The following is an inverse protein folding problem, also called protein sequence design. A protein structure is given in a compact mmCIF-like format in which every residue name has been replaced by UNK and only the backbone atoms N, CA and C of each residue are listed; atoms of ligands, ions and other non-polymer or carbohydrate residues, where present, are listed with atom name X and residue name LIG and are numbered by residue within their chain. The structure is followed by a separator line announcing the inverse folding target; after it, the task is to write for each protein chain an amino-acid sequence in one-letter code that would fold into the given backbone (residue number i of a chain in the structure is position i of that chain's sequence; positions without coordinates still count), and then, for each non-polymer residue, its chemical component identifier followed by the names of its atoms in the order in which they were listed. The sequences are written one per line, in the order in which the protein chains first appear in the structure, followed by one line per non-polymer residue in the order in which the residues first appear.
data_IF_842369299478
#
_entry.id   IF_842369299478
#
_cell.length_a   1.000
_cell.length_b   1.000
_cell.length_c   1.000
_cell.angle_alpha   90.00
_cell.angle_beta   90.00
_cell.angle_gamma   90.00
#
_symmetry.space_group_name_H-M   'P 1'
#
loop_
_entity.id
_entity.type
_entity.pdbx_description
1 polymer ?
#
# COMPACT_ATOMS: atom_id res chain seq x y z
N UNK A 1 10.27 -28.02 47.28
CA UNK A 1 11.84 -27.78 46.21
C UNK A 1 11.50 -27.81 45.02
N UNK A 2 10.95 -27.04 44.64
CA UNK A 2 11.48 -25.53 44.24
C UNK A 2 10.51 -24.39 44.01
N UNK A 3 10.01 -22.91 44.73
CA UNK A 3 9.13 -22.44 43.99
C UNK A 3 9.69 -21.49 43.30
N UNK A 4 9.67 -20.98 42.25
CA UNK A 4 9.87 -20.27 41.64
C UNK A 4 9.37 -18.45 42.04
N UNK A 5 10.38 -18.06 42.90
CA UNK A 5 10.26 -16.58 43.48
C UNK A 5 10.37 -15.19 41.96
N UNK A 6 8.98 -15.08 41.78
CA UNK A 6 8.51 -13.80 40.89
C UNK A 6 8.64 -12.72 42.13
N UNK A 7 9.83 -12.36 41.68
CA UNK A 7 10.34 -10.90 43.01
C UNK A 7 9.26 -9.38 42.67
N UNK A 8 8.08 -9.57 43.64
CA UNK A 8 7.01 -8.31 44.08
C UNK A 8 8.03 -7.27 44.29
N UNK A 9 7.94 -6.68 43.00
CA UNK A 9 8.45 -4.84 43.31
C UNK A 9 7.13 -3.99 43.73
N UNK A 10 7.05 -3.73 45.02
CA UNK A 10 5.99 -3.62 46.04
C UNK A 10 5.94 -2.06 45.64
N UNK A 11 5.48 -1.29 45.31
CA UNK A 11 5.01 0.05 45.46
C UNK A 11 4.36 0.25 46.18
N UNK A 12 4.47 0.64 47.40
CA UNK A 12 3.73 1.08 48.45
C UNK A 12 2.98 2.97 48.68
N UNK A 13 1.84 2.57 48.28
CA UNK A 13 1.24 4.51 48.34
C UNK A 13 2.11 5.26 49.17
N UNK A 14 2.68 6.23 49.27
CA UNK A 14 2.43 7.19 49.93
C UNK A 14 2.50 8.34 48.86
N UNK A 15 1.52 9.25 49.40
CA UNK A 15 1.70 10.55 48.67
C UNK A 15 2.56 11.09 49.48
N UNK A 16 3.47 12.15 48.78
CA UNK A 16 4.35 13.23 48.83
C UNK A 16 5.40 13.80 47.28
N UNK A 17 4.53 14.60 46.67
CA UNK A 17 5.26 15.44 45.94
C UNK A 17 6.77 14.73 45.57
N UNK A 18 7.81 14.18 44.77
CA UNK A 18 8.93 14.21 44.30
C UNK A 18 8.92 12.90 42.95
N UNK A 19 8.86 13.27 41.68
CA UNK A 19 8.54 11.97 41.05
C UNK A 19 9.43 12.58 39.65
N UNK A 20 10.52 13.33 39.81
CA UNK A 20 11.51 13.58 38.95
C UNK A 20 12.73 12.85 38.62
N UNK A 21 13.35 12.48 39.75
CA UNK A 21 14.61 12.36 39.47
C UNK A 21 15.10 10.42 39.87
N UNK A 22 14.36 9.96 40.20
CA UNK A 22 14.57 8.39 40.23
C UNK A 22 14.87 7.26 38.57
N UNK A 23 14.38 7.58 37.84
CA UNK A 23 14.22 7.07 36.56
C UNK A 23 15.93 7.32 35.33
N UNK A 24 16.29 7.88 35.49
CA UNK A 24 17.61 8.77 35.10
C UNK A 24 18.98 7.59 34.62
N UNK A 25 18.82 6.33 35.47
CA UNK A 25 20.36 5.48 35.64
C UNK A 25 19.44 3.57 35.18
N UNK A 26 18.66 3.88 34.10
CA UNK A 26 18.01 2.44 33.69
C UNK A 26 18.33 2.70 32.64
N UNK A 27 19.39 1.92 32.25
CA UNK A 27 19.62 1.50 30.12
C UNK A 27 18.44 1.40 29.05
N UNK A 28 18.11 1.72 28.17
CA UNK A 28 16.71 1.23 27.76
C UNK A 28 17.05 -0.37 27.55
N UNK A 29 18.00 -1.03 27.34
CA UNK A 29 17.94 -2.27 27.55
C UNK A 29 17.14 -3.28 28.55
N UNK A 30 17.60 -2.57 29.86
CA UNK A 30 16.93 -3.16 31.17
C UNK A 30 15.61 -2.85 30.91
N UNK A 31 15.35 -1.68 30.16
CA UNK A 31 13.65 -1.62 30.19
C UNK A 31 12.95 -2.31 29.01
N UNK A 32 13.61 -2.69 28.72
CA UNK A 32 13.18 -3.32 27.51
C UNK A 32 12.97 -5.26 27.76
N UNK A 33 14.08 -5.51 28.92
CA UNK A 33 14.23 -6.76 29.19
C UNK A 33 12.97 -7.68 29.31
N UNK A 34 12.02 -6.72 29.69
CA UNK A 34 10.77 -8.00 30.37
C UNK A 34 10.24 -8.42 29.17
N UNK A 35 10.47 -7.68 28.19
CA UNK A 35 9.86 -7.70 26.49
C UNK A 35 10.97 -8.61 25.79
N UNK A 36 12.01 -8.84 26.17
CA UNK A 36 12.96 -9.90 25.25
C UNK A 36 12.98 -11.28 25.53
N UNK A 37 11.74 -11.96 26.30
CA UNK A 37 11.88 -13.09 27.38
C UNK A 37 10.97 -14.02 26.21
N UNK A 38 11.22 -15.44 25.97
CA UNK A 38 10.46 -15.91 24.54
C UNK A 38 8.93 -16.54 25.06
N UNK A 39 8.83 -16.55 26.17
CA UNK A 39 7.60 -16.20 26.81
C UNK A 39 6.49 -15.24 27.84
N UNK A 40 6.92 -14.14 27.00
CA UNK A 40 5.91 -13.19 27.25
C UNK A 40 4.38 -13.39 26.87
N UNK A 41 3.94 -13.03 27.77
CA UNK A 41 2.36 -12.74 27.70
C UNK A 41 1.90 -11.51 28.00
N UNK A 42 1.25 -10.91 27.01
CA UNK A 42 0.75 -9.40 27.02
C UNK A 42 -0.76 -9.40 27.99
N UNK A 43 -1.33 -10.50 28.08
CA UNK A 43 -2.61 -10.34 28.76
C UNK A 43 -2.13 -10.50 30.14
N UNK A 44 -1.29 -11.33 30.75
CA UNK A 44 -1.11 -11.73 31.78
C UNK A 44 -0.31 -10.29 32.35
N UNK A 45 0.65 -9.59 31.31
CA UNK A 45 1.52 -8.11 31.70
C UNK A 45 0.49 -7.04 32.29
N UNK A 46 -0.83 -6.94 31.21
CA UNK A 46 -1.18 -5.93 31.18
C UNK A 46 -2.42 -6.35 32.50
N UNK A 47 -2.71 -7.68 32.92
CA UNK A 47 -3.89 -7.73 33.95
C UNK A 47 -3.02 -7.74 35.46
N UNK A 48 -1.72 -8.61 34.99
CA UNK A 48 -0.47 -7.98 36.78
C UNK A 48 -0.46 -6.78 36.76
N UNK A 49 -0.05 -5.55 35.47
CA UNK A 49 -0.11 -3.99 35.70
C UNK A 49 -0.81 -3.17 35.96
N UNK A 50 -1.97 -3.60 35.27
CA UNK A 50 -3.28 -2.56 35.21
C UNK A 50 -4.41 -2.68 36.53
N UNK A 51 -4.29 -4.53 37.00
CA UNK A 51 -5.15 -4.76 38.13
C UNK A 51 -5.10 -3.72 39.74
N UNK A 52 -4.32 -3.13 39.48
CA UNK A 52 -4.27 -2.16 40.92
C UNK A 52 -4.09 -0.94 40.65
N UNK A 53 -3.63 -0.51 39.48
CA UNK A 53 -3.45 0.69 39.25
C UNK A 53 -5.17 1.48 38.60
N UNK A 54 -5.02 3.00 39.22
CA UNK A 54 -5.82 4.16 39.01
C UNK A 54 -6.53 4.65 37.56
N UNK A 55 -6.96 5.30 37.11
CA UNK A 55 -7.40 5.61 35.46
C UNK A 55 -6.40 6.54 35.28
N UNK A 56 -5.44 7.57 36.06
CA UNK A 56 -4.39 8.48 35.92
C UNK A 56 -3.22 7.50 35.38
N UNK A 57 -2.88 6.51 36.09
CA UNK A 57 -1.65 5.56 36.26
C UNK A 57 -1.83 4.50 35.36
N UNK A 58 -3.28 4.56 34.35
CA UNK A 58 -3.39 3.84 33.73
C UNK A 58 -2.75 4.24 32.14
N UNK A 59 -3.40 5.62 32.01
CA UNK A 59 -2.58 6.48 31.00
C UNK A 59 -1.58 7.33 31.03
N UNK A 60 -0.89 6.90 32.16
CA UNK A 60 0.91 7.34 32.13
C UNK A 60 1.22 6.26 31.91
N UNK A 61 1.24 5.00 32.33
CA UNK A 61 1.69 3.55 31.92
C UNK A 61 1.52 3.61 30.52
N UNK A 62 0.30 3.97 29.86
CA UNK A 62 0.46 3.92 28.15
C UNK A 62 1.14 5.03 27.43
N UNK A 63 1.86 6.01 27.93
CA UNK A 63 2.42 7.23 27.28
C UNK A 63 3.77 6.88 27.60
N UNK A 64 4.05 6.09 28.88
CA UNK A 64 5.18 5.28 28.93
C UNK A 64 5.62 4.32 28.37
N UNK A 65 4.80 3.38 27.77
CA UNK A 65 4.65 2.38 26.97
C UNK A 65 5.29 2.50 25.31
N UNK A 66 4.29 3.72 24.99
CA UNK A 66 4.22 4.67 23.66
C UNK A 66 5.75 5.16 23.50
N UNK A 67 6.24 5.66 24.56
CA UNK A 67 7.51 6.34 24.34
C UNK A 67 9.19 4.99 24.52
N UNK A 68 8.37 4.24 25.54
CA UNK A 68 9.50 3.16 25.44
C UNK A 68 9.58 1.95 23.72
N UNK A 69 8.33 2.10 23.11
CA UNK A 69 8.64 1.46 22.05
C UNK A 69 8.86 2.42 21.06
N UNK A 70 9.00 3.56 20.79
CA UNK A 70 9.40 4.80 20.29
C UNK A 70 10.94 4.29 20.03
N UNK A 71 11.88 4.17 21.60
CA UNK A 71 13.01 4.25 21.72
C UNK A 71 13.30 3.05 21.22
N UNK A 72 12.63 2.16 21.37
CA UNK A 72 13.34 0.82 20.95
C UNK A 72 13.18 0.46 19.61
N UNK A 73 12.59 1.30 18.54
CA UNK A 73 12.62 1.31 17.11
C UNK A 73 13.69 2.07 16.71
N UNK A 74 13.64 3.30 17.41
CA UNK A 74 15.11 4.44 17.00
C UNK A 74 16.71 3.62 17.19
N UNK A 75 16.89 2.76 18.44
CA UNK A 75 17.87 2.16 18.72
C UNK A 75 18.38 1.04 17.50
N UNK A 76 16.71 0.19 17.40
CA UNK A 76 17.35 -0.86 16.00
C UNK A 76 17.51 -0.05 14.86
N UNK A 77 16.99 0.58 14.86
CA UNK A 77 17.51 1.60 13.43
C UNK A 77 18.63 1.98 13.69
N UNK A 78 19.43 2.46 14.74
CA UNK A 78 21.05 2.65 15.01
C UNK A 78 21.48 1.62 14.58
N UNK A 79 21.44 0.31 15.67
CA UNK A 79 21.87 -1.14 15.35
C UNK A 79 21.92 -0.99 14.22
N UNK A 80 21.30 -1.54 13.14
CA UNK A 80 21.02 -1.66 12.00
C UNK A 80 21.85 -0.99 10.88
N UNK A 81 21.99 0.49 10.89
CA UNK A 81 22.50 1.25 10.20
C UNK A 81 24.59 1.34 10.39
N UNK A 82 24.59 0.78 11.60
CA UNK A 82 25.96 1.05 12.26
C UNK A 82 26.03 -0.30 11.43
N UNK A 83 25.91 -1.25 11.27
CA UNK A 83 26.28 -2.48 10.91
C UNK A 83 25.75 -2.97 9.45
N UNK A 84 25.46 -1.87 9.03
CA UNK A 84 24.64 -1.71 7.54
C UNK A 84 25.87 -2.09 6.95
N UNK A 85 27.33 -1.39 7.03
CA UNK A 85 28.67 -1.34 6.32
C UNK A 85 28.95 -2.69 6.24
N UNK A 86 29.06 -3.40 7.31
CA UNK A 86 29.71 -4.76 7.75
C UNK A 86 28.94 -5.58 7.09
N UNK A 87 27.08 -6.20 7.00
CA UNK A 87 26.71 -6.51 6.34
C UNK A 87 27.30 -6.51 4.27
N UNK A 88 27.19 -5.27 3.86
CA UNK A 88 27.01 -4.92 2.74
C UNK A 88 28.57 -5.11 2.24
N UNK A 89 29.71 -5.76 2.85
CA UNK A 89 30.82 -5.85 2.70
C UNK A 89 30.66 -7.36 2.97
N UNK A 90 29.99 -8.36 3.41
CA UNK A 90 30.08 -9.80 4.12
C UNK A 90 29.06 -10.01 2.90
N UNK A 91 27.83 -9.56 2.55
CA UNK A 91 27.27 -10.17 1.29
C UNK A 91 28.16 -9.60 0.23
N UNK A 92 28.99 -8.67 -0.47
CA UNK A 92 29.90 -8.62 -1.49
C UNK A 92 30.98 -9.68 -1.22
N UNK A 93 31.39 -10.05 -0.12
CA UNK A 93 32.85 -11.55 -0.05
C UNK A 93 31.55 -12.24 -0.25
N UNK A 94 30.51 -13.03 0.05
CA UNK A 94 29.60 -13.75 -0.39
C UNK A 94 29.61 -14.25 -1.57
N UNK A 95 29.12 -12.92 -2.57
CA UNK A 95 29.12 -13.27 -4.06
C UNK A 95 30.64 -13.65 -4.66
N UNK A 96 31.64 -12.97 -3.80
CA UNK A 96 32.74 -13.25 -4.34
C UNK A 96 33.30 -14.82 -4.27
N UNK A 97 33.05 -15.38 -3.51
CA UNK A 97 33.20 -16.70 -3.28
C UNK A 97 31.99 -17.51 -4.25
N UNK A 98 30.82 -17.11 -4.28
CA UNK A 98 29.62 -17.86 -5.58
C UNK A 98 30.65 -17.85 -6.69
N UNK A 99 30.75 -16.41 -7.19
CA UNK A 99 31.67 -16.48 -8.32
C UNK A 99 33.37 -17.68 -8.56
N UNK A 100 33.79 -17.70 -7.52
CA UNK A 100 34.73 -18.66 -7.45
C UNK A 100 34.65 -20.27 -7.58
N UNK A 101 33.56 -20.11 -6.82
CA UNK A 101 33.20 -21.61 -6.58
C UNK A 101 32.40 -21.69 -7.92
N UNK A 102 31.67 -21.19 -8.67
CA UNK A 102 31.07 -21.07 -10.27
C UNK A 102 32.44 -21.57 -11.09
N UNK A 103 33.39 -20.59 -10.74
CA UNK A 103 34.84 -21.02 -11.48
C UNK A 103 35.12 -22.33 -11.49
N UNK A 104 35.52 -22.75 -9.81
CA UNK A 104 35.90 -24.19 -10.10
C UNK A 104 34.82 -25.06 -10.39
N UNK A 105 33.64 -25.01 -9.94
CA UNK A 105 32.36 -26.09 -11.00
C UNK A 105 33.36 -26.63 -12.41
N UNK A 106 33.06 -24.83 -13.72
CA UNK A 106 33.55 -25.03 -14.01
C UNK A 106 34.98 -25.75 -14.97
N UNK A 107 35.52 -25.68 -14.13
CA UNK A 107 37.22 -26.25 -14.00
C UNK A 107 37.01 -28.03 -14.05
N UNK A 108 36.42 -28.18 -12.77
CA UNK A 108 35.97 -29.88 -12.67
C UNK A 108 35.31 -30.10 -13.81
N UNK A 109 34.28 -29.60 -14.66
CA UNK A 109 33.68 -29.99 -15.93
C UNK A 109 34.36 -30.14 -16.67
N UNK A 110 34.86 -29.22 -17.02
CA UNK A 110 35.96 -29.20 -18.01
C UNK A 110 36.84 -30.53 -17.28
N UNK A 111 37.83 -30.66 -16.66
CA UNK A 111 38.37 -31.96 -16.42
C UNK A 111 37.80 -32.97 -16.22
N UNK A 112 36.48 -33.00 -16.18
CA UNK A 112 35.73 -34.43 -16.07
C UNK A 112 35.33 -34.93 -17.75
N UNK A 113 34.71 -33.80 -18.48
CA UNK A 113 34.95 -34.14 -19.53
C UNK A 113 36.48 -34.67 -20.65
N UNK A 114 37.26 -33.83 -19.76
CA UNK A 114 38.53 -34.65 -20.64
C UNK A 114 39.00 -35.88 -20.20
N UNK A 115 38.68 -36.40 -18.71
CA UNK A 115 38.47 -37.58 -18.63
C UNK A 115 37.65 -38.72 -18.84
N UNK A 116 36.54 -37.88 -19.51
CA UNK A 116 35.97 -38.91 -20.31
C UNK A 116 36.05 -39.24 -21.46
N UNK A 117 36.25 -38.67 -22.29
CA UNK A 117 36.96 -38.52 -23.64
C UNK A 117 38.30 -39.37 -23.58
N UNK A 118 38.91 -39.34 -22.49
CA UNK A 118 40.65 -40.23 -22.37
C UNK A 118 40.03 -41.77 -22.08
N UNK A 119 39.05 -42.21 -21.45
CA UNK A 119 38.27 -42.73 -20.83
C UNK A 119 37.73 -43.90 -22.37
N UNK A 120 37.05 -42.88 -23.23
CA UNK A 120 36.39 -43.27 -24.28
C UNK A 120 37.55 -43.56 -25.08
N UNK A 121 38.53 -43.11 -25.19
CA UNK A 121 39.44 -43.14 -26.31
C UNK A 121 40.44 -44.70 -25.66
N UNK A 122 40.69 -45.07 -24.68
CA UNK A 122 41.28 -46.09 -23.88
C UNK A 122 40.59 -47.16 -24.14
N UNK A 123 38.52 -47.08 -24.60
CA UNK A 123 37.94 -48.86 -24.91
C UNK A 123 38.21 -49.10 -26.16
N UNK A 124 39.50 -49.03 -26.97
CA UNK A 124 39.76 -49.39 -28.44
C UNK A 124 40.04 -50.73 -28.31
N UNK A 125 41.02 -51.16 -27.10
CA UNK A 125 41.66 -52.63 -27.47
C UNK A 125 41.27 -53.59 -26.02
N UNK A 126 40.46 -54.02 -25.69
CA UNK A 126 40.83 -55.38 -25.30
C UNK A 126 39.19 -56.04 -25.46
N UNK A 127 39.77 -57.35 -26.44
CA UNK A 127 39.10 -58.10 -27.13
C UNK A 127 39.03 -59.67 -25.90
N UNK A 128 37.85 -60.20 -26.41
CA UNK A 128 37.96 -62.08 -25.57
C UNK A 128 37.81 -62.55 -24.63
N UNK A 129 36.97 -62.83 -23.99
CA UNK A 129 35.62 -64.10 -24.58
C UNK A 129 35.22 -64.91 -23.95
N UNK A 130 34.00 -64.80 -23.75
CA UNK A 130 33.15 -66.00 -23.85
C UNK A 130 31.80 -66.37 -22.94
N UNK A 131 30.76 -67.38 -23.35
CA UNK A 131 29.18 -67.15 -23.31
C UNK A 131 29.17 -67.69 -21.96
N UNK A 132 27.83 -67.83 -21.07
CA UNK A 132 26.66 -68.41 -20.71
C UNK A 132 25.52 -67.76 -20.00
N UNK A 133 24.92 -68.21 -20.60
CA UNK A 133 23.43 -68.65 -20.03
C UNK A 133 22.92 -67.36 -18.95
N UNK A 134 21.38 -67.27 -19.61
CA UNK A 134 19.81 -67.30 -19.14
C UNK A 134 19.49 -65.65 -18.07
N UNK A 135 18.38 -65.31 -18.52
CA UNK A 135 17.42 -64.96 -17.77
C UNK A 135 17.64 -63.74 -17.11
N UNK A 136 17.56 -62.35 -17.93
CA UNK A 136 17.37 -61.01 -17.90
C UNK A 136 17.10 -59.97 -18.99
N UNK A 137 15.43 -60.44 -19.51
CA UNK A 137 15.05 -59.77 -20.72
C UNK A 137 13.90 -58.68 -19.64
N UNK A 138 14.06 -58.53 -18.06
CA UNK A 138 13.42 -57.40 -17.63
C UNK A 138 13.90 -56.52 -16.99
N UNK A 139 15.86 -56.62 -17.03
CA UNK A 139 16.24 -55.73 -16.96
C UNK A 139 16.81 -54.19 -17.40
N UNK A 140 16.24 -54.85 -18.80
CA UNK A 140 17.30 -53.98 -20.00
C UNK A 140 16.26 -52.74 -20.04
N UNK A 141 14.81 -53.08 -20.05
CA UNK A 141 13.83 -52.14 -20.74
C UNK A 141 13.47 -51.44 -19.73
N UNK A 142 13.92 -51.25 -18.22
CA UNK A 142 13.36 -49.77 -17.37
C UNK A 142 14.96 -48.81 -17.26
N UNK A 143 16.02 -49.65 -17.76
CA UNK A 143 16.94 -48.57 -18.09
C UNK A 143 17.11 -48.00 -19.11
N UNK A 144 16.29 -48.38 -20.15
CA UNK A 144 16.04 -47.55 -21.71
C UNK A 144 15.26 -47.04 -21.45
N UNK A 145 14.18 -46.70 -20.43
CA UNK A 145 13.11 -45.74 -20.40
C UNK A 145 13.44 -44.44 -19.49
N UNK A 146 14.61 -45.19 -18.42
CA UNK A 146 14.83 -44.07 -17.65
C UNK A 146 16.19 -43.22 -17.98
N UNK A 147 16.90 -43.82 -18.95
CA UNK A 147 17.73 -42.76 -19.66
C UNK A 147 16.88 -41.92 -20.70
N UNK A 148 15.72 -42.53 -21.42
CA UNK A 148 15.20 -41.01 -22.35
C UNK A 148 13.99 -40.00 -21.50
N UNK A 149 13.88 -40.62 -20.30
CA UNK A 149 13.27 -39.23 -19.49
C UNK A 149 14.18 -38.35 -19.19
N UNK A 150 15.91 -39.14 -18.25
CA UNK A 150 16.97 -38.02 -18.23
C UNK A 150 17.17 -37.23 -19.25
N UNK A 151 17.00 -37.72 -20.77
CA UNK A 151 17.55 -36.85 -21.90
C UNK A 151 16.79 -35.96 -21.88
N UNK A 152 14.97 -36.49 -21.60
CA UNK A 152 13.98 -35.71 -21.78
C UNK A 152 14.06 -33.98 -20.68
N UNK A 153 14.91 -34.27 -19.64
CA UNK A 153 14.46 -33.33 -18.69
C UNK A 153 15.64 -32.52 -19.09
N UNK A 154 16.96 -32.99 -19.68
CA UNK A 154 17.52 -32.01 -19.95
C UNK A 154 17.89 -30.59 -20.93
N UNK A 155 16.62 -31.73 -22.13
CA UNK A 155 16.54 -31.11 -23.34
C UNK A 155 15.13 -29.74 -22.63
N UNK A 156 14.44 -30.14 -21.77
CA UNK A 156 13.36 -29.34 -21.28
C UNK A 156 13.92 -28.63 -20.35
N UNK A 157 15.24 -28.19 -19.29
CA UNK A 157 15.35 -27.29 -19.06
C UNK A 157 16.44 -26.39 -19.65
N UNK A 158 16.84 -26.83 -20.87
CA UNK A 158 17.92 -26.26 -21.67
C UNK A 158 16.78 -25.46 -22.69
N UNK A 159 15.94 -25.88 -22.91
CA UNK A 159 14.68 -25.52 -23.42
C UNK A 159 13.78 -24.11 -22.67
N UNK A 160 13.65 -23.93 -21.95
CA UNK A 160 12.92 -22.98 -20.87
C UNK A 160 14.09 -21.96 -20.40
N UNK A 161 15.22 -22.58 -19.96
CA UNK A 161 16.35 -21.88 -20.21
C UNK A 161 16.78 -20.57 -21.18
N UNK A 162 16.62 -20.96 -22.06
CA UNK A 162 16.38 -20.22 -23.50
C UNK A 162 15.30 -19.24 -23.33
N UNK A 163 13.63 -19.96 -23.52
CA UNK A 163 12.63 -19.34 -23.22
C UNK A 163 12.91 -18.52 -22.65
N UNK A 164 13.05 -18.58 -21.35
CA UNK A 164 13.76 -17.04 -19.94
C UNK A 164 14.41 -16.10 -20.25
N UNK A 165 15.83 -16.63 -21.04
CA UNK A 165 16.57 -15.44 -21.51
C UNK A 165 16.09 -14.68 -22.64
N UNK A 166 15.13 -15.02 -23.54
CA UNK A 166 14.56 -14.52 -24.26
C UNK A 166 13.19 -13.70 -23.97
N UNK A 167 12.93 -14.22 -22.96
CA UNK A 167 11.47 -13.25 -22.00
C UNK A 167 10.50 -14.11 -23.06
N UNK A 168 10.24 -15.12 -23.88
CA UNK A 168 9.20 -15.88 -24.21
C UNK A 168 8.47 -16.58 -23.35
N UNK A 169 7.74 -15.44 -22.40
CA UNK A 169 6.64 -15.78 -21.80
C UNK A 169 5.86 -16.54 -21.74
N UNK A 170 5.06 -16.87 -23.03
CA UNK A 170 3.41 -17.51 -23.26
C UNK A 170 4.27 -18.88 -23.58
N UNK A 171 5.60 -19.09 -24.30
CA UNK A 171 5.81 -20.26 -24.52
C UNK A 171 6.77 -20.89 -23.37
N UNK A 172 7.41 -19.92 -22.44
CA UNK A 172 7.65 -20.58 -21.66
C UNK A 172 6.81 -21.14 -20.58
N UNK A 173 5.49 -20.42 -20.19
CA UNK A 173 4.40 -21.10 -19.43
C UNK A 173 3.78 -22.44 -20.07
N UNK A 174 3.58 -22.41 -21.53
CA UNK A 174 3.40 -23.52 -21.98
C UNK A 174 4.04 -24.80 -22.02
N UNK A 175 5.56 -24.86 -21.99
CA UNK A 175 6.70 -25.53 -22.06
C UNK A 175 6.51 -26.16 -20.32
N UNK A 176 6.13 -25.34 -19.30
CA UNK A 176 5.98 -25.11 -18.01
C UNK A 176 4.41 -26.27 -17.43
N UNK A 177 3.29 -26.26 -18.18
CA UNK A 177 2.49 -26.62 -18.50
C UNK A 177 3.00 -28.11 -19.31
N UNK A 178 3.30 -28.56 -19.92
CA UNK A 178 3.57 -29.52 -20.71
C UNK A 178 4.42 -30.45 -19.29
N UNK A 179 5.48 -29.94 -19.09
CA UNK A 179 6.16 -30.39 -18.25
C UNK A 179 5.66 -30.78 -16.80
N UNK A 180 4.06 -30.03 -16.15
CA UNK A 180 3.69 -30.38 -15.34
C UNK A 180 2.18 -31.79 -16.02
N UNK A 181 2.02 -31.73 -16.75
CA UNK A 181 1.33 -32.76 -17.06
C UNK A 181 2.59 -34.24 -18.10
N UNK A 182 3.70 -34.14 -18.49
CA UNK A 182 4.06 -35.21 -18.07
C UNK A 182 4.78 -36.10 -16.71
N UNK A 183 4.98 -34.71 -15.64
CA UNK A 183 5.17 -35.42 -14.44
C UNK A 183 4.17 -35.84 -13.65
N UNK A 184 2.90 -35.73 -13.78
CA UNK A 184 1.56 -36.08 -13.59
C UNK A 184 1.26 -37.55 -13.98
N UNK A 185 1.96 -37.57 -15.29
CA UNK A 185 1.42 -38.83 -16.45
C UNK A 185 2.32 -39.90 -15.34
N UNK A 186 3.37 -39.25 -15.08
CA UNK A 186 4.81 -40.30 -14.65
C UNK A 186 4.29 -40.85 -13.15
N UNK A 187 3.70 -40.04 -12.71
CA UNK A 187 3.07 -40.55 -11.03
C UNK A 187 2.30 -41.00 -11.65
N UNK A 188 0.89 -41.47 -12.08
CA UNK A 188 -0.07 -41.94 -12.55
C UNK A 188 0.49 -43.47 -12.72
N UNK A 189 1.39 -43.38 -14.03
CA UNK A 189 1.85 -44.75 -14.73
C UNK A 189 2.46 -45.67 -13.83
N UNK A 190 2.89 -45.12 -12.89
CA UNK A 190 4.22 -45.49 -11.85
C UNK A 190 5.57 -46.18 -12.49
N UNK A 191 5.59 -45.02 -14.17
CA UNK A 191 6.60 -46.16 -14.75
C UNK A 191 7.91 -45.10 -14.73
N UNK A 192 8.09 -44.54 -13.19
CA UNK A 192 9.54 -43.80 -12.81
C UNK A 192 9.57 -43.88 -11.89
N UNK A 193 10.97 -43.92 -11.19
CA UNK A 193 11.72 -43.89 -10.04
C UNK A 193 10.76 -42.69 -9.03
N UNK A 194 10.86 -42.97 -8.09
CA UNK A 194 10.57 -42.55 -7.05
C UNK A 194 11.99 -40.73 -6.86
N UNK A 195 12.65 -41.26 -6.78
CA UNK A 195 14.16 -40.24 -6.97
C UNK A 195 14.02 -39.40 -8.41
N UNK A 196 14.05 -39.51 -9.46
CA UNK A 196 13.18 -39.12 -10.74
C UNK A 196 12.23 -38.07 -10.97
N UNK A 197 11.22 -38.24 -9.65
CA UNK A 197 10.29 -37.71 -10.69
C UNK A 197 9.95 -36.73 -9.40
N UNK A 198 10.62 -36.75 -8.08
CA UNK A 198 10.89 -35.79 -7.32
C UNK A 198 11.57 -34.94 -7.83
N UNK A 199 13.05 -35.14 -8.40
CA UNK A 199 14.04 -34.16 -9.29
C UNK A 199 13.05 -33.17 -10.17
N UNK A 200 11.92 -33.93 -11.12
CA UNK A 200 11.43 -33.06 -12.04
C UNK A 200 10.33 -32.18 -11.43
N UNK A 201 9.77 -32.43 -10.58
CA UNK A 201 8.60 -31.80 -9.48
C UNK A 201 9.64 -30.30 -9.01
N UNK A 202 11.14 -30.86 -8.27
CA UNK A 202 11.90 -29.70 -7.55
C UNK A 202 12.24 -28.84 -8.97
N UNK A 203 12.32 -29.33 -10.41
CA UNK A 203 12.74 -28.15 -11.05
C UNK A 203 11.69 -27.31 -11.81
N UNK A 204 10.45 -27.88 -12.34
CA UNK A 204 9.60 -27.27 -12.07
C UNK A 204 8.90 -25.85 -11.40
N UNK A 205 9.18 -26.20 -10.00
CA UNK A 205 8.92 -25.37 -9.09
C UNK A 205 9.94 -24.55 -9.05
N UNK A 206 11.16 -24.97 -9.24
CA UNK A 206 12.08 -23.47 -9.24
C UNK A 206 11.88 -22.88 -10.72
N UNK A 207 11.78 -23.28 -11.19
CA UNK A 207 11.90 -22.52 -12.90
C UNK A 207 10.43 -22.04 -13.10
N UNK A 208 9.45 -22.26 -12.31
CA UNK A 208 7.96 -21.52 -12.54
C UNK A 208 8.52 -20.50 -10.95
N UNK A 209 9.03 -20.46 -10.03
CA UNK A 209 9.27 -19.25 -9.28
C UNK A 209 10.38 -18.46 -10.16
N UNK A 210 11.58 -18.75 -10.78
CA UNK A 210 11.89 -18.05 -11.98
C UNK A 210 11.62 -17.37 -12.58
N UNK A 211 10.42 -17.29 -13.10
CA UNK A 211 9.27 -16.77 -14.13
C UNK A 211 8.85 -15.93 -13.76
N UNK A 212 8.46 -16.41 -12.54
CA UNK A 212 7.55 -15.31 -11.49
C UNK A 212 7.80 -14.20 -11.12
N UNK A 213 9.21 -14.39 -10.41
CA UNK A 213 10.48 -12.90 -10.47
C UNK A 213 10.69 -12.26 -11.35
N UNK A 214 10.89 -13.37 -13.35
CA UNK A 214 11.37 -12.39 -14.07
C UNK A 214 9.82 -11.83 -14.32
N UNK A 215 8.67 -11.56 -14.35
CA UNK A 215 7.29 -11.12 -14.22
C UNK A 215 7.14 -10.51 -13.79
N UNK A 216 7.76 -10.62 -12.49
CA UNK A 216 7.54 -9.30 -11.02
C UNK A 216 8.43 -7.90 -11.28
N UNK A 217 9.41 -8.45 -11.80
CA UNK A 217 10.49 -7.51 -12.13
C UNK A 217 9.97 -6.40 -13.39
N UNK A 218 9.31 -7.41 -14.37
CA UNK A 218 8.67 -6.34 -15.65
C UNK A 218 7.20 -5.89 -15.32
N UNK A 219 6.99 -6.00 -14.42
CA UNK A 219 5.60 -5.58 -14.12
C UNK A 219 5.91 -3.91 -12.90
N UNK A 220 7.18 -4.15 -12.04
CA UNK A 220 7.45 -3.11 -11.46
C UNK A 220 8.54 -2.02 -12.35
N UNK A 221 8.34 -2.18 -13.81
CA UNK A 221 9.23 -1.27 -14.33
C UNK A 221 8.42 0.23 -15.03
N UNK A 222 8.85 0.72 -14.50
CA UNK A 222 8.02 2.27 -15.00
C UNK A 222 7.50 2.47 -16.99
N UNK A 223 8.02 2.12 -17.23
CA UNK A 223 8.14 1.52 -18.65
C UNK A 223 6.96 0.67 -18.90
N UNK A 224 6.72 -0.05 -18.30
CA UNK A 224 5.29 -1.20 -18.56
C UNK A 224 4.05 -0.75 -18.41
N UNK A 225 3.34 -0.76 -19.57
CA UNK A 225 2.15 0.34 -19.59
C UNK A 225 0.89 -0.82 -19.95
N UNK A 226 -0.24 -0.61 -19.85
CA UNK A 226 -1.46 -1.01 -20.72
C UNK A 226 -1.39 -2.11 -20.92
N UNK A 227 -1.50 -2.34 -22.51
CA UNK A 227 -1.29 -4.46 -22.68
C UNK A 227 -0.38 -5.13 -21.80
N UNK A 228 0.91 -4.47 -22.24
CA UNK A 228 2.09 -5.05 -21.67
C UNK A 228 1.89 -6.01 -20.03
N UNK A 229 1.51 -4.70 -19.31
CA UNK A 229 1.37 -4.88 -17.63
C UNK A 229 0.56 -5.79 -17.18
N UNK A 230 -1.34 -5.77 -17.96
CA UNK A 230 -1.87 -6.56 -18.20
C UNK A 230 -1.63 -8.01 -18.45
N UNK A 231 -0.70 -8.36 -19.72
CA UNK A 231 -0.65 -9.55 -20.17
C UNK A 231 0.47 -10.29 -19.16
N UNK A 232 1.99 -9.44 -18.43
CA UNK A 232 2.50 -9.49 -17.04
C UNK A 232 1.62 -10.33 -16.23
N UNK A 233 0.88 -9.18 -15.64
CA UNK A 233 -0.06 -9.46 -14.55
C UNK A 233 -0.73 -11.15 -14.92
N UNK A 234 -1.28 -11.36 -15.81
CA UNK A 234 -2.15 -12.34 -16.03
C UNK A 234 -1.20 -13.48 -16.27
N UNK A 235 -0.04 -13.51 -16.63
CA UNK A 235 1.20 -14.50 -16.42
C UNK A 235 1.35 -14.91 -15.33
N UNK A 236 1.46 -13.99 -14.48
CA UNK A 236 2.13 -14.20 -13.09
C UNK A 236 1.07 -14.95 -12.66
N UNK A 237 -0.61 -14.89 -12.53
CA UNK A 237 -1.47 -14.98 -12.11
C UNK A 237 -1.80 -16.11 -12.48
N UNK A 238 -1.56 -17.04 -13.59
CA UNK A 238 -1.69 -18.35 -14.60
C UNK A 238 -0.19 -19.51 -14.04
N UNK A 239 0.59 -18.47 -12.87
CA UNK A 239 1.94 -19.72 -12.69
C UNK A 239 1.35 -19.98 -11.21
N UNK A 240 -0.12 -19.24 -10.79
CA UNK A 240 -0.65 -19.81 -9.26
C UNK A 240 -0.18 -18.72 -8.45
N UNK A 241 0.63 -17.22 -8.75
CA UNK A 241 0.82 -16.06 -7.95
C UNK A 241 0.15 -15.17 -7.96
N UNK A 242 -1.53 -15.55 -7.76
CA UNK A 242 -2.53 -14.55 -8.05
C UNK A 242 -1.99 -13.48 -7.30
N UNK A 243 -2.42 -13.35 -6.09
CA UNK A 243 -2.07 -12.98 -4.90
C UNK A 243 -0.93 -11.70 -4.82
N UNK A 244 0.48 -12.08 -5.30
CA UNK A 244 1.38 -11.02 -5.46
C UNK A 244 1.48 -10.42 -7.18
N UNK A 245 0.63 -11.10 -8.08
CA UNK A 245 0.18 -10.20 -9.27
C UNK A 245 -1.11 -9.43 -8.68
N UNK A 246 -1.90 -9.67 -8.08
CA UNK A 246 -2.61 -7.84 -7.72
C UNK A 246 -1.91 -7.28 -6.94
N UNK A 247 -1.35 -7.31 -6.05
CA UNK A 247 -0.72 -6.30 -5.35
C UNK A 247 0.37 -5.69 -6.12
N UNK A 248 1.14 -6.19 -6.95
CA UNK A 248 2.35 -5.76 -7.90
C UNK A 248 1.40 -4.87 -8.74
N UNK A 249 0.33 -5.52 -9.64
CA UNK A 249 -0.85 -4.26 -10.56
C UNK A 249 -0.98 -3.20 -9.71
N UNK A 250 -1.64 -3.30 -8.21
CA UNK A 250 -2.30 -1.84 -7.62
C UNK A 250 -0.64 -0.78 -7.17
N UNK A 251 0.58 -1.66 -6.78
CA UNK A 251 1.95 -0.69 -6.88
C UNK A 251 2.30 -0.29 -7.77
N UNK A 252 2.18 -0.84 -9.57
CA UNK A 252 2.39 -0.07 -10.38
C UNK A 252 1.50 1.26 -10.48
N UNK A 253 0.48 0.94 -10.40
CA UNK A 253 -0.73 2.22 -10.26
C UNK A 253 -0.23 3.22 -9.27
N UNK A 254 0.11 2.48 -8.26
CA UNK A 254 0.74 3.44 -6.83
C UNK A 254 1.84 4.48 -7.68
N UNK A 255 2.70 3.64 -7.95
CA UNK A 255 4.22 4.69 -8.23
C UNK A 255 3.88 5.56 -9.80
N UNK A 256 3.01 5.17 -10.85
CA UNK A 256 2.39 6.06 -11.43
C UNK A 256 1.86 7.02 -10.68
N UNK A 257 1.00 7.05 -10.07
CA UNK A 257 0.18 8.37 -9.53
C UNK A 257 1.41 9.09 -8.89
N UNK A 258 2.14 8.67 -7.87
CA UNK A 258 3.58 9.50 -7.66
C UNK A 258 4.61 9.94 -8.86
N UNK A 259 4.48 9.47 -9.40
CA UNK A 259 5.44 9.86 -10.62
C UNK A 259 4.42 11.29 -11.17
N UNK A 260 3.66 11.18 -11.68
CA UNK A 260 2.82 12.26 -11.99
C UNK A 260 2.51 13.53 -10.99
N UNK A 261 1.86 13.19 -9.65
CA UNK A 261 2.12 13.76 -8.52
C UNK A 261 3.43 14.63 -8.44
N UNK A 262 4.41 14.40 -8.92
CA UNK A 262 5.80 15.28 -8.84
C UNK A 262 5.87 16.07 -9.79
N UNK A 263 5.26 15.94 -11.00
CA UNK A 263 5.30 16.76 -12.17
C UNK A 263 4.10 17.98 -11.96
N UNK A 264 3.28 17.58 -10.58
CA UNK A 264 2.28 18.61 -10.51
C UNK A 264 2.75 19.30 -9.40
N UNK A 265 3.99 20.22 -9.48
CA UNK A 265 4.68 21.58 -8.23
C UNK A 265 3.48 22.39 -8.03
N UNK A 266 2.89 22.47 -7.18
CA UNK A 266 2.12 23.87 -6.24
C UNK A 266 2.90 24.96 -6.97
N UNK A 267 1.99 26.00 -8.27
CA UNK A 267 2.99 27.16 -8.50
C UNK A 267 1.85 28.02 -8.01
N UNK A 268 3.28 29.18 -7.81
CA UNK A 268 2.39 29.72 -6.65
C UNK A 268 1.36 31.41 -6.53
N UNK A 269 0.63 31.33 -7.81
CA UNK A 269 -0.40 31.95 -8.34
C UNK A 269 -1.84 31.60 -8.12
N UNK A 270 -2.23 30.43 -8.14
CA UNK A 270 -3.68 30.11 -8.53
C UNK A 270 -4.06 28.90 -7.62
N UNK A 271 -3.29 29.01 -6.48
CA UNK A 271 -3.02 28.09 -5.83
C UNK A 271 -4.19 26.90 -5.34
N UNK A 272 -5.37 27.19 -5.11
CA UNK A 272 -6.52 26.17 -4.52
C UNK A 272 -7.60 25.27 -6.03
N UNK A 273 -8.48 25.92 -6.59
CA UNK A 273 -9.20 25.38 -7.31
C UNK A 273 -8.42 24.31 -8.60
N UNK A 274 -7.84 25.02 -9.38
CA UNK A 274 -6.86 24.52 -10.62
C UNK A 274 -6.22 23.31 -10.08
N UNK A 275 -5.53 23.48 -9.27
CA UNK A 275 -4.41 22.35 -8.14
C UNK A 275 -5.58 21.61 -8.20
N UNK A 276 -6.64 21.41 -6.99
CA UNK A 276 -7.33 20.16 -6.70
C UNK A 276 -8.47 19.87 -7.88
N UNK A 277 -8.64 20.70 -8.90
CA UNK A 277 -9.45 19.69 -9.90
C UNK A 277 -8.39 18.70 -10.34
N UNK A 278 -7.09 19.46 -10.74
CA UNK A 278 -6.42 18.75 -11.42
C UNK A 278 -5.33 17.64 -11.01
N UNK A 279 -5.37 17.83 -9.38
CA UNK A 279 -4.79 16.35 -8.30
C UNK A 279 -6.07 15.53 -8.64
N UNK A 280 -7.01 16.20 -8.11
CA UNK A 280 -8.52 15.12 -7.68
C UNK A 280 -8.73 14.26 -9.32
N UNK A 281 -8.89 14.82 -10.46
CA UNK A 281 -8.96 14.20 -12.09
C UNK A 281 -7.96 13.10 -11.45
N UNK A 282 -6.29 13.18 -11.39
CA UNK A 282 -5.06 12.30 -11.99
C UNK A 282 -5.45 11.31 -10.67
N UNK A 283 -5.85 11.32 -9.24
CA UNK A 283 -6.04 10.64 -8.67
C UNK A 283 -7.09 9.38 -8.53
N UNK A 284 -8.36 10.17 -8.84
CA UNK A 284 -9.61 9.57 -8.90
C UNK A 284 -9.35 8.54 -10.91
N UNK A 285 -9.43 9.31 -11.55
CA UNK A 285 -8.62 8.30 -12.92
C UNK A 285 -8.23 7.53 -12.83
N UNK A 286 -6.84 7.33 -11.61
CA UNK A 286 -5.97 6.20 -11.71
C UNK A 286 -6.53 5.27 -10.50
N UNK A 287 -6.90 5.63 -10.35
CA UNK A 287 -7.65 4.66 -8.82
C UNK A 287 -9.00 4.00 -9.91
N UNK A 288 -9.93 4.82 -10.56
CA UNK A 288 -10.65 3.52 -11.89
C UNK A 288 -10.17 2.98 -12.81
N UNK A 289 -8.75 3.64 -12.71
CA UNK A 289 -8.03 2.62 -13.86
C UNK A 289 -7.35 1.37 -13.47
N UNK A 290 -7.15 1.19 -12.06
CA UNK A 290 -6.42 0.09 -10.98
C UNK A 290 -8.09 -0.91 -10.95
N UNK A 291 -9.08 0.08 -10.72
CA UNK A 291 -10.05 -0.62 -10.49
C UNK A 291 -10.47 -1.93 -11.72
N UNK A 292 -10.45 -0.76 -12.74
CA UNK A 292 -10.79 -1.59 -14.16
C UNK A 292 -9.96 -2.68 -14.34
N UNK A 293 -8.70 -2.46 -14.41
CA UNK A 293 -7.71 -3.53 -14.82
C UNK A 293 -7.50 -4.88 -13.61
N UNK A 294 -7.95 -4.76 -12.61
CA UNK A 294 -8.35 -5.81 -11.34
C UNK A 294 -9.57 -6.37 -11.75
N UNK A 295 -10.52 -5.80 -11.80
CA UNK A 295 -11.59 -6.42 -11.84
C UNK A 295 -11.78 -6.85 -13.54
N UNK A 296 -11.27 -6.70 -14.60
CA UNK A 296 -10.97 -7.58 -15.83
C UNK A 296 -10.08 -8.88 -15.60
N UNK A 297 -9.13 -8.98 -14.92
CA UNK A 297 -7.92 -10.35 -14.60
C UNK A 297 -8.14 -11.00 -13.57
N UNK A 298 -9.09 -10.47 -12.48
CA UNK A 298 -9.44 -10.85 -11.35
C UNK A 298 -10.95 -11.09 -10.95
N UNK A 299 -11.98 -11.03 -11.98
CA UNK A 299 -13.05 -10.54 -11.28
C UNK A 299 -13.93 -12.00 -10.77
N UNK A 300 -13.34 -12.97 -11.15
CA UNK A 300 -13.67 -14.34 -9.63
C UNK A 300 -13.46 -14.46 -8.83
N UNK A 301 -12.44 -13.64 -8.05
CA UNK A 301 -11.88 -13.82 -6.87
C UNK A 301 -12.21 -12.76 -5.58
N UNK A 302 -13.29 -13.03 -4.70
CA UNK A 302 -13.18 -11.82 -4.13
C UNK A 302 -12.23 -11.52 -2.91
N UNK A 303 -11.44 -12.41 -2.63
CA UNK A 303 -10.25 -11.96 -2.06
C UNK A 303 -9.47 -10.29 -2.85
N UNK A 304 -9.37 -10.42 -4.14
CA UNK A 304 -8.52 -8.94 -4.59
C UNK A 304 -9.51 -7.89 -4.81
N UNK A 305 -10.94 -8.00 -4.69
CA UNK A 305 -11.51 -6.62 -4.36
C UNK A 305 -11.50 -6.20 -2.85
N UNK A 306 -11.49 -6.88 -2.26
CA UNK A 306 -11.26 -6.83 -0.43
C UNK A 306 -9.72 -5.49 -0.45
N UNK A 307 -8.52 -5.89 -1.22
CA UNK A 307 -7.45 -5.44 -1.38
C UNK A 307 -7.66 -4.06 -2.10
N UNK A 308 -8.39 -4.09 -2.83
CA UNK A 308 -8.52 -2.70 -4.04
C UNK A 308 -8.93 -1.83 -3.34
N UNK A 309 -10.38 -2.78 -2.60
CA UNK A 309 -10.71 -1.71 -1.76
C UNK A 309 -9.42 -0.84 -0.45
N UNK A 310 -9.14 -1.77 -0.43
CA UNK A 310 -8.21 -1.25 0.83
C UNK A 310 -6.99 -0.32 0.39
N UNK A 311 -6.95 -0.36 -0.68
CA UNK A 311 -5.78 0.60 -1.42
C UNK A 311 -6.19 1.71 -2.18
N UNK A 312 -7.95 1.61 -2.44
CA UNK A 312 -7.86 2.73 -3.05
C UNK A 312 -8.49 3.76 -1.76
N UNK A 313 -9.04 3.06 -0.56
CA UNK A 313 -8.87 4.12 0.63
C UNK A 313 -8.05 4.32 1.07
N UNK A 314 -6.68 4.16 0.73
CA UNK A 314 -5.36 4.68 1.21
C UNK A 314 -5.12 5.49 0.32
N UNK A 315 -4.85 5.55 -0.96
CA UNK A 315 -4.77 6.32 -2.08
C UNK A 315 -5.48 7.60 -1.80
N UNK A 316 -7.22 7.49 -1.35
CA UNK A 316 -7.77 8.67 -1.40
C UNK A 316 -7.59 9.02 -0.09
N UNK A 317 -7.29 8.70 1.28
CA UNK A 317 -6.71 9.40 2.18
C UNK A 317 -5.36 10.48 2.06
N UNK A 318 -4.67 10.04 1.49
CA UNK A 318 -3.49 10.16 0.92
C UNK A 318 -3.46 11.78 0.70
N UNK A 319 -4.36 11.25 -0.88
CA UNK A 319 -4.53 12.09 -1.57
C UNK A 319 -5.74 13.69 -0.63
N UNK A 320 -6.24 13.22 0.38
CA UNK A 320 -7.21 14.14 1.26
C UNK A 320 -6.18 14.86 2.20
N UNK A 321 -5.22 14.25 2.72
CA UNK A 321 -4.24 14.74 3.72
C UNK A 321 -3.44 15.94 2.30
N UNK A 322 -3.11 15.46 1.29
CA UNK A 322 -2.15 16.41 0.70
C UNK A 322 -3.11 18.01 0.38
N UNK A 323 -4.56 17.68 -0.27
CA UNK A 323 -5.20 19.03 -0.28
C UNK A 323 -5.71 19.62 1.49
N UNK A 324 -5.19 18.90 1.75
CA UNK A 324 -5.50 19.15 3.79
C UNK A 324 -4.17 20.24 3.98
N UNK A 325 -3.28 19.44 3.37
CA UNK A 325 -1.45 20.40 3.76
C UNK A 325 -1.47 21.58 2.62
N UNK A 326 -2.31 21.64 1.58
CA UNK A 326 -1.96 22.79 0.67
C UNK A 326 -2.84 23.72 0.32
N UNK A 327 -4.03 23.10 0.28
CA UNK A 327 -5.16 23.81 0.02
C UNK A 327 -6.02 24.35 1.33
N UNK A 328 -6.16 23.53 1.96
CA UNK A 328 -7.69 23.46 2.81
C UNK A 328 -7.41 24.48 4.03
N UNK A 329 -6.30 24.12 5.12
CA UNK A 329 -5.75 24.53 5.84
C UNK A 329 -5.61 26.12 6.18
N UNK A 330 -4.66 26.61 5.39
CA UNK A 330 -4.64 27.87 5.23
C UNK A 330 -6.07 28.49 4.87
N UNK A 331 -6.92 28.22 3.94
CA UNK A 331 -7.97 28.85 3.47
C UNK A 331 -9.22 28.63 4.69
N UNK A 332 -9.20 27.32 5.35
CA UNK A 332 -10.28 27.43 6.27
C UNK A 332 -10.04 28.10 7.55
N UNK A 333 -8.38 28.37 8.01
CA UNK A 333 -7.69 29.21 9.06
C UNK A 333 -8.20 30.95 8.57
N UNK A 334 -8.26 31.19 7.27
CA UNK A 334 -8.38 32.62 7.12
C UNK A 334 -10.37 33.14 6.67
N UNK A 335 -11.09 31.36 6.88
CA UNK A 335 -12.19 31.97 6.57
C UNK A 335 -12.78 31.43 5.57
N UNK A 336 -12.36 31.03 4.44
CA UNK A 336 -12.31 30.98 2.73
C UNK A 336 -13.47 29.83 2.72
N UNK A 337 -14.33 29.91 2.60
CA UNK A 337 -15.76 28.65 3.16
C UNK A 337 -15.85 28.32 1.66
N UNK A 338 -16.06 29.57 0.85
CA UNK A 338 -16.21 28.66 -0.85
C UNK A 338 -15.49 28.06 -1.03
N UNK A 339 -13.51 28.79 -0.85
CA UNK A 339 -12.81 27.93 -1.59
C UNK A 339 -12.84 26.22 -1.07
N UNK A 340 -13.11 26.20 0.69
CA UNK A 340 -12.75 25.00 0.84
C UNK A 340 -14.01 23.97 0.60
N UNK A 341 -15.13 24.22 0.30
CA UNK A 341 -16.14 24.09 -0.35
C UNK A 341 -16.32 23.64 -1.89
N UNK A 342 -15.61 24.67 -2.70
CA UNK A 342 -15.39 24.34 -3.93
C UNK A 342 -14.50 22.87 -4.11
N UNK A 343 -13.37 23.19 -3.54
CA UNK A 343 -12.56 21.48 -3.14
C UNK A 343 -12.94 20.50 -2.80
N UNK A 344 -14.09 20.88 -1.94
CA UNK A 344 -14.69 19.33 -1.10
C UNK A 344 -15.95 18.79 -2.39
N UNK A 345 -16.48 19.61 -3.41
CA UNK A 345 -17.23 19.24 -4.11
C UNK A 345 -16.50 18.90 -5.30
N UNK A 346 -15.56 19.63 -5.82
CA UNK A 346 -15.05 18.39 -6.79
C UNK A 346 -14.52 17.15 -6.66
N UNK A 347 -13.92 16.74 -5.59
CA UNK A 347 -13.62 15.38 -4.92
C UNK A 347 -14.82 15.01 -4.41
N UNK A 348 -15.83 15.09 -4.17
CA UNK A 348 -17.00 14.62 -3.86
C UNK A 348 -17.67 14.02 -5.66
N UNK A 349 -17.28 15.35 -6.78
CA UNK A 349 -18.24 14.91 -7.90
C UNK A 349 -17.46 13.34 -8.55
N UNK A 350 -16.12 13.82 -8.26
CA UNK A 350 -15.33 12.14 -8.69
C UNK A 350 -15.13 10.79 -7.94
N UNK A 351 -15.69 11.22 -6.55
CA UNK A 351 -16.18 9.86 -5.83
C UNK A 351 -17.66 9.63 -5.81
N UNK A 352 -18.49 10.49 -6.94
CA UNK A 352 -20.09 9.78 -7.22
C UNK A 352 -19.62 8.73 -8.44
N UNK A 353 -18.78 9.02 -9.25
CA UNK A 353 -18.70 8.56 -10.76
C UNK A 353 -17.45 7.37 -10.14
N UNK A 354 -17.37 7.46 -9.32
CA UNK A 354 -16.68 5.85 -8.64
C UNK A 354 -17.40 4.84 -8.50
N UNK A 355 -18.50 6.21 -7.49
CA UNK A 355 -19.53 4.73 -6.97
C UNK A 355 -20.32 4.11 -7.53
N UNK A 356 -20.95 5.18 -8.40
CA UNK A 356 -21.37 4.55 -9.56
C UNK A 356 -20.69 2.76 -10.93
N UNK A 357 -19.21 2.70 -10.19
CA UNK A 357 -18.72 1.51 -10.67
C UNK A 357 -18.63 1.07 -9.22
N UNK A 358 -19.08 0.50 -8.32
CA UNK A 358 -19.43 -0.18 -7.43
C UNK A 358 -17.84 0.50 -6.34
N UNK A 359 -17.04 1.36 -6.42
CA UNK A 359 -16.24 2.02 -5.60
C UNK A 359 -16.78 3.28 -4.26
N UNK A 360 -17.12 3.06 -3.38
CA UNK A 360 -17.71 4.11 -2.40
C UNK A 360 -16.30 4.93 -1.44
N UNK A 361 -15.78 5.73 -1.82
CA UNK A 361 -15.08 6.97 -1.52
C UNK A 361 -15.58 7.90 -0.80
N UNK A 362 -16.48 8.48 -1.04
CA UNK A 362 -16.60 9.95 -0.45
C UNK A 362 -16.90 10.15 1.09
N UNK A 363 -17.01 9.07 1.74
CA UNK A 363 -17.23 9.06 3.23
C UNK A 363 -15.55 8.65 3.72
N UNK A 364 -14.66 8.89 3.14
CA UNK A 364 -13.10 8.77 3.60
C UNK A 364 -13.11 10.30 3.45
N UNK A 365 -13.23 11.11 2.43
CA UNK A 365 -13.03 12.57 2.45
C UNK A 365 -13.84 13.37 3.05
N UNK A 366 -15.53 12.65 3.39
CA UNK A 366 -16.10 13.64 4.42
C UNK A 366 -15.86 13.60 5.91
N UNK A 367 -15.24 12.65 5.95
CA UNK A 367 -14.14 12.45 7.59
C UNK A 367 -13.44 13.37 7.41
N UNK A 368 -12.27 13.71 6.28
CA UNK A 368 -10.85 14.29 6.24
C UNK A 368 -11.34 15.46 6.67
N UNK A 369 -12.28 15.88 5.51
CA UNK A 369 -12.54 17.53 5.24
C UNK A 369 -13.84 18.37 6.10
N UNK A 370 -14.52 17.48 6.97
CA UNK A 370 -15.42 17.87 7.89
C UNK A 370 -14.80 19.17 8.52
N UNK A 371 -13.72 18.52 9.19
CA UNK A 371 -13.06 19.79 10.60
C UNK A 371 -12.88 21.02 9.83
N UNK A 372 -12.12 20.94 8.88
CA UNK A 372 -11.38 21.94 7.84
C UNK A 372 -12.84 23.13 7.54
N UNK A 373 -14.31 22.23 6.70
CA UNK A 373 -15.22 23.20 6.88
C UNK A 373 -15.90 23.91 7.69
N UNK A 374 -16.17 22.67 9.01
CA UNK A 374 -16.07 23.91 10.19
C UNK A 374 -15.55 24.82 10.57
N UNK A 375 -14.39 24.43 10.95
CA UNK A 375 -13.59 25.94 11.24
C UNK A 375 -13.55 26.69 10.19
N UNK A 376 -13.51 26.68 8.69
CA UNK A 376 -14.02 27.46 7.71
C UNK A 376 -14.99 28.29 7.90
N UNK A 377 -16.25 27.76 8.62
CA UNK A 377 -17.38 28.33 8.91
C UNK A 377 -17.43 29.24 10.04
N UNK A 378 -16.69 28.55 11.26
CA UNK A 378 -16.34 29.22 12.44
C UNK A 378 -15.81 30.69 12.47
N UNK A 379 -14.83 30.76 11.19
CA UNK A 379 -13.56 32.25 11.17
C UNK A 379 -14.46 32.75 10.50
N UNK A 380 -15.70 32.52 9.23
CA UNK A 380 -16.04 33.13 8.51
C UNK A 380 -16.99 34.11 9.33
N UNK A 381 -18.47 33.22 10.28
CA UNK A 381 -18.62 34.14 11.35
C UNK A 381 -18.16 35.16 12.18
N UNK A 382 -17.02 34.41 12.89
CA UNK A 382 -16.40 35.76 13.54
C UNK A 382 -15.63 36.43 12.93
N UNK A 383 -15.77 36.56 11.80
CA UNK A 383 -14.72 37.45 10.70
C UNK A 383 -16.55 38.81 10.40
N UNK A 384 -17.87 37.91 10.04
CA UNK A 384 -18.98 39.11 10.33
C UNK A 384 -19.13 39.76 11.06
N UNK A 385 -18.73 39.12 12.65
CA UNK A 385 -19.05 39.57 13.75
C UNK A 385 -17.96 40.90 14.47
N UNK A 386 -17.16 40.28 13.81
CA UNK A 386 -16.23 41.83 13.96
C UNK A 386 -15.91 42.46 12.90
N UNK A 387 -15.58 42.35 11.68
CA UNK A 387 -16.46 43.92 10.35
C UNK A 387 -17.39 44.07 10.85
N UNK A 388 -19.05 43.56 11.53
CA UNK A 388 -19.86 43.63 12.09
C UNK A 388 -19.60 45.03 13.27
N UNK A 389 -19.23 44.34 14.01
CA UNK A 389 -18.91 45.57 15.56
C UNK A 389 -17.81 46.74 14.90
N UNK A 390 -17.36 46.34 14.15
CA UNK A 390 -16.01 47.12 13.57
C UNK A 390 -16.89 48.81 13.06
N UNK A 391 -17.48 48.09 11.93
CA UNK A 391 -18.55 49.16 11.36
C UNK A 391 -20.01 50.09 12.12
N UNK A 392 -20.05 49.33 13.25
CA UNK A 392 -21.25 49.90 14.29
C UNK A 392 -20.36 50.83 15.16
N UNK A 393 -19.20 50.39 15.38
CA UNK A 393 -18.42 51.62 16.44
C UNK A 393 -17.66 52.72 15.63
N UNK A 394 -18.17 52.86 14.62
CA UNK A 394 -17.45 54.04 13.16
C UNK A 394 -18.71 54.60 12.44
N UNK A 395 -20.03 54.23 13.32
CA UNK A 395 -21.03 54.49 12.21
C UNK A 395 -22.08 55.69 13.52
N UNK A 396 -22.02 56.86 12.09
CA UNK A 396 -22.98 57.69 13.09
C UNK A 396 -24.51 58.30 13.07
N UNK A 397 -25.02 56.42 12.72
CA UNK A 397 -26.50 55.71 12.64
C UNK A 397 -27.28 56.55 11.77
N UNK A 398 -27.18 57.05 10.86
CA UNK A 398 -27.82 57.63 9.80
C UNK A 398 -28.33 56.66 8.92
N UNK A 399 -29.67 56.83 8.73
CA UNK A 399 -30.43 55.67 7.85
C UNK A 399 -30.37 55.98 6.18
N UNK A 400 -30.42 54.93 5.60
CA UNK A 400 -30.22 54.98 4.13
C UNK A 400 -31.11 54.19 3.26
N UNK A 401 -31.72 54.20 2.30
CA UNK A 401 -31.94 53.24 1.23
C UNK A 401 -30.55 52.00 0.74
N UNK A 402 -30.43 51.49 0.28
CA UNK A 402 -29.88 50.28 0.15
C UNK A 402 -29.66 51.19 -1.26
N UNK A 403 -28.30 51.27 -1.86
CA UNK A 403 -27.97 52.00 -3.44
C UNK A 403 -28.76 50.83 -4.59
N UNK A 404 -29.55 50.93 -5.12
CA UNK A 404 -30.46 50.52 -6.01
C UNK A 404 -29.75 50.38 -7.39
N UNK A 405 -27.99 49.92 -6.76
CA UNK A 405 -27.50 49.02 -8.24
C UNK A 405 -26.94 47.70 -8.19
N UNK A 406 -26.91 47.32 -6.70
CA UNK A 406 -26.70 45.98 -6.84
C UNK A 406 -27.05 45.54 -7.26
N UNK A 407 -27.58 44.37 -8.28
CA UNK A 407 -28.41 43.43 -8.66
C UNK A 407 -27.48 42.27 -7.94
N UNK A 408 -28.17 41.67 -6.66
CA UNK A 408 -27.85 40.58 -6.07
C UNK A 408 -28.91 39.77 -6.69
N UNK A 409 -28.50 38.40 -7.52
CA UNK A 409 -29.81 37.61 -7.94
C UNK A 409 -30.38 36.77 -6.48
N UNK A 410 -31.55 37.24 -7.00
CA UNK A 410 -32.13 36.73 -5.43
C UNK A 410 -33.70 36.07 -7.00
N UNK A 411 -33.76 35.16 -6.85
CA UNK A 411 -34.68 34.36 -7.46
C UNK A 411 -34.84 33.18 -6.24
N UNK A 412 -35.89 34.07 -5.66
CA UNK A 412 -36.87 33.25 -4.63
C UNK A 412 -37.36 34.29 -3.63
N UNK A 413 -38.60 34.86 -4.13
CA UNK A 413 -39.24 35.28 -3.31
C UNK A 413 -40.56 35.58 -4.27
N UNK A 414 -41.37 34.83 -4.71
CA UNK A 414 -42.76 34.95 -5.14
C UNK A 414 -43.81 35.33 -4.10
N UNK A 415 -44.24 36.96 -4.19
CA UNK A 415 -45.03 37.28 -3.60
C UNK A 415 -45.26 38.93 -3.49
N UNK A 416 -45.80 39.25 -4.70
CA UNK A 416 -46.24 40.67 -4.73
C UNK A 416 -46.45 41.96 -4.12
N UNK A 417 -46.35 42.97 -4.06
CA UNK A 417 -45.99 44.20 -3.51
C UNK A 417 -44.97 45.10 -3.81
N UNK A 418 -44.83 46.42 -4.03
CA UNK A 418 -43.80 47.19 -4.05
C UNK A 418 -43.29 47.58 -2.26
N UNK A 419 -42.46 46.29 -1.66
CA UNK A 419 -42.29 46.53 -0.43
C UNK A 419 -40.55 47.38 -0.83
N UNK A 420 -41.62 48.88 0.19
CA UNK A 420 -40.19 49.69 0.33
C UNK A 420 -39.23 49.09 1.47
N UNK A 421 -38.08 48.75 0.86
CA UNK A 421 -36.90 48.43 1.75
C UNK A 421 -36.97 49.27 2.65
N UNK A 422 -36.52 48.51 3.88
CA UNK A 422 -36.50 49.30 5.16
C UNK A 422 -35.11 50.39 5.02
N UNK A 423 -35.12 51.70 5.54
CA UNK A 423 -34.62 52.16 6.08
C UNK A 423 -33.39 51.72 6.70
N UNK A 424 -32.14 51.04 6.58
CA UNK A 424 -31.07 50.59 7.47
C UNK A 424 -30.00 51.47 7.41
N UNK A 425 -29.18 51.21 8.42
CA UNK A 425 -27.86 51.86 8.96
C UNK A 425 -26.47 51.36 8.15
N UNK A 426 -26.05 52.19 7.52
CA UNK A 426 -24.59 51.33 6.44
C UNK A 426 -24.14 50.27 6.80
N UNK A 427 -23.78 49.89 8.62
CA UNK A 427 -23.49 48.89 8.87
C UNK A 427 -24.48 47.80 9.40
N UNK A 428 -26.35 47.92 8.80
CA UNK A 428 -27.07 46.80 8.73
C UNK A 428 -26.96 46.66 7.59
N UNK A 429 -26.98 47.36 6.40
CA UNK A 429 -26.76 46.46 5.10
C UNK A 429 -25.53 46.05 4.64
N UNK A 430 -24.60 46.44 5.26
CA UNK A 430 -23.06 45.90 4.93
C UNK A 430 -23.32 44.23 5.77
N UNK A 431 -24.04 44.20 6.56
CA UNK A 431 -24.00 42.67 7.30
C UNK A 431 -24.95 42.40 6.76
N UNK A 432 -25.75 42.67 6.36
CA UNK A 432 -27.25 42.03 5.86
C UNK A 432 -26.70 41.08 4.48
N UNK A 433 -25.73 42.10 3.51
CA UNK A 433 -24.98 41.14 2.42
C UNK A 433 -23.99 40.80 2.83
N UNK A 434 -23.22 40.45 3.88
CA UNK A 434 -22.35 39.48 4.17
C UNK A 434 -23.19 38.09 4.09
N UNK A 435 -24.14 38.40 5.35
CA UNK A 435 -25.04 37.24 5.89
C UNK A 435 -25.69 36.46 4.01
N UNK A 436 -26.15 37.49 3.48
CA UNK A 436 -27.06 37.08 2.20
C UNK A 436 -26.04 36.05 1.86
N UNK A 437 -24.57 36.58 0.97
CA UNK A 437 -23.59 35.70 0.84
C UNK A 437 -23.55 34.70 1.40
N UNK A 438 -23.27 34.33 2.74
CA UNK A 438 -22.70 33.24 3.73
C UNK A 438 -24.65 32.25 3.20
N UNK A 439 -25.59 32.74 3.41
CA UNK A 439 -27.21 32.23 3.68
C UNK A 439 -27.13 31.60 1.23
N UNK A 440 -26.84 32.65 0.61
CA UNK A 440 -26.61 32.07 -0.12
C UNK A 440 -25.82 30.70 -1.21
N UNK A 441 -24.72 31.02 -0.54
CA UNK A 441 -23.72 29.79 -0.57
C UNK A 441 -24.01 28.20 0.03
N UNK A 442 -24.58 28.71 1.01
CA UNK A 442 -25.04 27.13 2.02
C UNK A 442 -26.37 26.58 1.17
N UNK A 443 -27.26 27.72 0.80
CA UNK A 443 -28.36 26.71 0.28
C UNK A 443 -29.03 26.88 -1.07
N UNK A 444 -27.85 27.33 -2.42
CA UNK A 444 -27.76 27.87 -3.27
C UNK A 444 -27.14 27.08 -4.18
N UNK A 445 -26.00 26.28 -3.83
CA UNK A 445 -25.21 25.56 -4.03
C UNK A 445 -25.28 24.29 -4.29
N UNK A 446 -26.14 23.31 -5.78
CA UNK A 446 -26.88 22.17 -5.56
C UNK A 446 -26.03 20.49 -5.10
N UNK A 447 -24.50 20.72 -4.90
CA UNK A 447 -23.71 19.94 -4.37
C UNK A 447 -24.18 19.67 -2.36
N UNK A 448 -24.34 20.92 -1.69
CA UNK A 448 -24.22 20.87 -0.54
C UNK A 448 -25.09 20.18 0.25
N UNK A 449 -26.93 20.31 0.05
CA UNK A 449 -27.60 20.07 0.36
C UNK A 449 -27.93 18.36 0.75
N UNK A 450 -27.63 17.45 -0.62
CA UNK A 450 -27.86 16.47 -1.26
C UNK A 450 -27.50 15.07 -0.06
N UNK A 451 -25.97 15.15 0.20
CA UNK A 451 -25.48 14.47 1.46
C UNK A 451 -24.85 14.65 2.14
N UNK A 452 -25.23 15.89 3.16
CA UNK A 452 -24.83 15.76 4.50
C UNK A 452 -26.59 15.61 4.95
N UNK A 453 -27.51 15.82 4.68
CA UNK A 453 -28.85 15.03 4.94
C UNK A 453 -28.63 13.08 5.45
N UNK A 454 -27.98 12.63 4.50
CA UNK A 454 -27.97 11.38 4.31
C UNK A 454 -27.43 10.60 5.69
N UNK A 455 -25.53 11.21 5.89
CA UNK A 455 -24.92 11.38 6.99
C UNK A 455 -25.20 11.67 8.56
N UNK A 456 -26.49 12.53 8.40
CA UNK A 456 -27.10 12.49 9.60
C UNK A 456 -28.31 11.48 10.28
N UNK A 457 -29.14 10.96 8.96
CA UNK A 457 -29.49 10.05 9.34
C UNK A 457 -29.39 8.48 9.71
N UNK A 458 -27.94 7.83 8.94
CA UNK A 458 -27.58 6.58 10.21
C UNK A 458 -26.46 7.46 11.40
N UNK A 459 -27.01 6.99 12.19
CA UNK A 459 -26.42 7.08 13.47
C UNK A 459 -27.77 6.39 14.30
#
# INVERSE_FOLDING_TARGET
MDSSRLSSVSFSSSVEDSTSEQDANITLSDRLKVFKTNNFDPNAYVTSKCQTMNEKEIRHLFSYLVDLRKASAEEMRRSVYANYAAFIRTSREISNLEGQLLSMRNLLSTRAALVHGLAEGVHIYSVSSGPEDSAAEDVLNENEELSKMENWLIEFLDMLEVLLAERRVNEALAALDEAETVAEEASEKQTLSQTTLLSLQTAIIENRLKLADQLAETICQPSTRGVELRTAVLALKRLGDGPRAHTLLLDCHQQKLQGNMHSLRPSHASYGAAYTVTLSQLVFSTIAQAAKDSFSLFADESAYASELVTWAVRQTEAFGLLLKRHVLASSAAAGGLRVTAECFHVCLAHCSLLEARGLALSLVLLKLFRPCIEQALDANLKRIEQSSAALVASEDWLLAYPATGTRLVSTTCLGGANASQPKLSSSAQRFNAMVQKLTAFLFTEPGFNHRIRLGSEEN
#
